data_IF_240756083494
#
_entry.id   IF_240756083494
#
_cell.length_a   1.000
_cell.length_b   1.000
_cell.length_c   1.000
_cell.angle_alpha   90.00
_cell.angle_beta   90.00
_cell.angle_gamma   90.00
#
_symmetry.space_group_name_H-M   'P 1'
#
loop_
_entity.id
_entity.type
_entity.pdbx_description
1 polymer ?
#
# COMPACT_ATOMS: atom_id res chain seq x y z
N UNK A 1 40.11 -4.25 -19.50
CA UNK A 1 40.46 -3.07 -18.73
C UNK A 1 40.47 -3.37 -17.27
N UNK A 2 40.54 -2.72 -16.28
CA UNK A 2 40.37 -3.17 -14.72
C UNK A 2 39.98 -1.34 -13.73
N UNK A 3 38.84 -1.82 -12.98
CA UNK A 3 38.10 -0.50 -12.42
C UNK A 3 38.05 -1.16 -11.13
N UNK A 4 38.31 0.19 -10.31
CA UNK A 4 37.85 -0.53 -8.29
C UNK A 4 36.41 -0.65 -8.54
N UNK A 5 35.99 -1.58 -6.85
CA UNK A 5 34.91 -1.29 -6.89
C UNK A 5 33.85 -0.08 -6.67
N UNK A 6 35.17 0.78 -5.53
CA UNK A 6 34.42 1.71 -5.28
C UNK A 6 34.40 2.92 -6.70
N UNK A 7 35.33 2.98 -7.39
CA UNK A 7 34.89 3.70 -8.66
C UNK A 7 33.49 3.18 -9.58
N UNK A 8 33.27 1.77 -9.84
CA UNK A 8 32.61 0.99 -9.99
C UNK A 8 31.07 1.89 -9.59
N UNK A 9 31.23 1.68 -8.62
CA UNK A 9 29.87 1.95 -7.39
C UNK A 9 29.72 3.74 -7.99
N UNK A 10 30.86 4.61 -7.58
CA UNK A 10 30.29 5.83 -8.19
C UNK A 10 29.62 6.61 -9.40
N UNK A 11 30.15 5.59 -10.63
CA UNK A 11 29.56 5.82 -11.64
C UNK A 11 28.63 4.97 -12.30
N UNK A 12 27.92 3.55 -11.77
CA UNK A 12 27.04 2.77 -12.09
C UNK A 12 26.22 2.75 -10.88
N UNK A 13 26.08 3.06 -9.71
CA UNK A 13 25.56 2.34 -8.15
C UNK A 13 26.56 1.14 -8.12
N UNK A 14 25.86 0.58 -6.81
CA UNK A 14 26.40 -0.58 -6.11
C UNK A 14 26.49 -1.80 -7.24
N UNK A 15 27.06 -2.72 -7.09
CA UNK A 15 26.60 -4.18 -7.80
C UNK A 15 27.06 -5.59 -6.64
N UNK A 16 26.86 -6.59 -7.45
CA UNK A 16 27.03 -7.74 -6.79
C UNK A 16 27.38 -8.03 -5.26
N UNK A 17 27.24 -8.30 -4.10
CA UNK A 17 27.74 -8.29 -2.35
C UNK A 17 28.08 -6.50 -2.08
N UNK A 18 27.63 -5.53 -2.52
CA UNK A 18 27.87 -4.18 -2.22
C UNK A 18 26.89 -4.16 -0.95
N UNK A 19 27.30 -3.29 -0.45
CA UNK A 19 25.69 -2.89 0.43
C UNK A 19 25.63 -1.64 0.56
N UNK A 20 24.36 -1.32 0.86
CA UNK A 20 23.30 0.19 1.07
C UNK A 20 22.64 0.12 2.14
N UNK A 21 23.11 1.44 2.70
CA UNK A 21 22.12 1.69 4.34
C UNK A 21 21.05 2.50 4.02
N UNK A 22 19.69 2.06 4.12
CA UNK A 22 18.38 2.30 4.10
C UNK A 22 18.06 3.81 4.83
N UNK A 23 18.64 5.16 4.05
CA UNK A 23 18.01 6.69 5.06
C UNK A 23 19.70 6.38 5.85
N UNK A 24 18.94 6.86 7.48
CA UNK A 24 19.80 7.08 8.26
C UNK A 24 19.02 5.93 9.18
N UNK A 25 18.71 4.70 8.84
CA UNK A 25 18.22 3.43 9.67
C UNK A 25 19.96 2.65 9.61
N UNK A 26 19.17 1.82 10.31
CA UNK A 26 20.49 0.85 10.72
C UNK A 26 20.43 -0.77 9.64
N UNK A 27 19.01 -0.66 8.89
CA UNK A 27 19.05 -1.33 7.98
C UNK A 27 20.27 -1.31 6.59
N UNK A 28 20.56 -2.69 6.14
CA UNK A 28 21.72 -2.49 4.92
C UNK A 28 21.01 -3.97 4.26
N UNK A 29 20.75 -3.32 2.88
CA UNK A 29 20.59 -4.09 1.94
C UNK A 29 22.07 -4.53 0.47
N UNK A 30 21.56 -5.74 0.93
CA UNK A 30 22.85 -6.02 -0.08
C UNK A 30 22.36 -6.36 -1.83
N UNK A 31 23.26 -6.56 -2.88
CA UNK A 31 22.93 -6.56 -4.14
C UNK A 31 23.24 -8.24 -4.39
N UNK A 32 21.94 -8.76 -4.65
CA UNK A 32 21.92 -10.18 -4.85
C UNK A 32 22.53 -10.60 -6.01
N UNK A 33 21.84 -10.19 -6.89
CA UNK A 33 22.19 -10.28 -9.14
C UNK A 33 22.48 -8.94 -9.42
N UNK A 34 23.00 -8.68 -10.69
CA UNK A 34 23.30 -7.63 -11.57
C UNK A 34 23.05 -8.09 -12.25
N UNK A 35 22.20 -8.01 -13.35
CA UNK A 35 21.98 -8.41 -14.70
C UNK A 35 22.91 -7.53 -15.33
N UNK A 36 23.67 -6.65 -15.45
CA UNK A 36 24.71 -5.81 -16.51
C UNK A 36 25.66 -6.99 -17.10
N UNK A 37 26.43 -6.68 -18.10
CA UNK A 37 27.56 -7.26 -18.59
C UNK A 37 28.42 -5.76 -18.18
N UNK A 38 29.43 -6.42 -17.30
CA UNK A 38 30.33 -5.63 -16.85
C UNK A 38 31.18 -4.56 -18.15
N UNK A 39 31.19 -3.64 -18.13
CA UNK A 39 31.80 -2.65 -18.87
C UNK A 39 31.00 -2.55 -20.30
N UNK A 40 29.46 -2.95 -20.47
CA UNK A 40 28.45 -2.50 -21.37
C UNK A 40 27.19 -2.15 -20.68
N UNK A 41 27.49 -1.24 -19.29
CA UNK A 41 26.38 -0.34 -18.90
C UNK A 41 26.08 0.47 -19.49
N UNK A 42 24.60 1.14 -19.81
CA UNK A 42 24.02 2.07 -20.67
C UNK A 42 24.03 3.52 -19.83
N UNK A 43 24.40 4.35 -19.89
CA UNK A 43 24.64 5.48 -19.23
C UNK A 43 24.61 6.25 -20.44
N UNK A 44 23.30 7.48 -19.95
CA UNK A 44 22.84 8.96 -20.99
C UNK A 44 23.91 9.76 -20.47
N UNK A 45 23.99 10.73 -21.59
CA UNK A 45 24.96 12.35 -21.74
C UNK A 45 25.79 12.33 -22.38
N UNK A 46 26.52 13.40 -23.00
CA UNK A 46 27.58 14.28 -23.27
C UNK A 46 28.82 12.67 -23.37
N UNK A 47 28.83 12.63 -24.62
CA UNK A 47 29.93 11.43 -25.23
C UNK A 47 30.09 10.00 -24.03
N UNK A 48 28.35 9.56 -23.30
CA UNK A 48 28.45 8.69 -22.73
C UNK A 48 28.15 7.26 -23.89
N UNK A 49 27.55 6.17 -23.38
CA UNK A 49 26.78 5.03 -24.13
C UNK A 49 25.45 5.36 -24.85
N UNK A 50 24.85 5.53 -24.40
CA UNK A 50 23.40 5.93 -25.26
C UNK A 50 23.34 7.31 -26.09
N UNK A 51 23.59 6.85 -27.18
CA UNK A 51 23.96 7.38 -28.59
C UNK A 51 24.08 6.84 -30.07
N UNK A 52 23.22 7.56 -30.55
CA UNK A 52 23.21 7.06 -32.26
C UNK A 52 24.19 5.58 -32.65
N UNK A 53 24.10 4.23 -32.84
CA UNK A 53 24.64 3.60 -33.29
C UNK A 53 25.68 2.91 -32.02
N UNK A 54 25.44 3.71 -31.18
CA UNK A 54 26.04 2.95 -30.11
C UNK A 54 25.23 1.93 -29.04
N UNK A 55 24.98 2.54 -27.63
CA UNK A 55 24.07 1.64 -27.06
C UNK A 55 22.49 2.14 -27.40
N UNK A 56 22.45 3.04 -28.45
CA UNK A 56 20.84 3.40 -29.06
C UNK A 56 20.65 2.32 -30.39
N UNK A 57 19.93 2.03 -30.55
CA UNK A 57 19.99 1.06 -31.55
C UNK A 57 19.13 1.72 -32.71
N UNK A 58 18.87 1.26 -33.87
CA UNK A 58 18.17 2.06 -35.36
C UNK A 58 16.69 1.18 -35.19
N UNK A 59 16.89 0.20 -34.58
CA UNK A 59 15.21 -0.14 -34.24
C UNK A 59 13.90 0.92 -34.31
N UNK A 60 12.90 0.43 -34.82
CA UNK A 60 11.83 1.40 -34.68
C UNK A 60 10.31 0.31 -34.60
N UNK A 61 10.75 -0.59 -34.51
CA UNK A 61 9.26 -1.63 -34.07
C UNK A 61 8.95 -1.48 -32.99
N UNK A 62 7.97 -2.62 -32.19
CA UNK A 62 7.35 -2.54 -30.89
C UNK A 62 8.18 -3.13 -29.89
N UNK A 63 9.56 -3.59 -30.44
CA UNK A 63 10.50 -4.49 -29.53
C UNK A 63 11.26 -2.83 -28.72
N UNK A 64 11.39 -1.75 -29.04
CA UNK A 64 11.84 -0.55 -28.33
C UNK A 64 11.11 -0.30 -27.05
N UNK A 65 11.57 0.18 -26.17
CA UNK A 65 11.02 0.46 -25.20
C UNK A 65 10.70 2.22 -25.29
N UNK A 66 9.66 2.87 -24.48
CA UNK A 66 9.52 3.97 -24.13
C UNK A 66 10.23 4.78 -23.54
N UNK A 67 9.87 4.02 -22.19
CA UNK A 67 11.41 5.01 -21.53
C UNK A 67 12.37 3.84 -20.82
N UNK A 68 13.42 3.97 -20.67
CA UNK A 68 14.58 3.07 -20.01
C UNK A 68 14.68 3.57 -18.75
N UNK A 69 14.68 3.37 -17.62
CA UNK A 69 15.30 3.38 -15.56
C UNK A 69 16.90 2.57 -16.19
N UNK A 70 17.80 3.47 -16.42
CA UNK A 70 19.31 2.68 -16.48
C UNK A 70 19.87 2.65 -15.03
N UNK A 71 20.63 1.37 -14.93
CA UNK A 71 21.20 0.92 -13.80
C UNK A 71 20.60 1.24 -12.21
N UNK A 72 19.02 1.07 -12.47
CA UNK A 72 18.34 0.80 -10.40
C UNK A 72 19.28 -0.31 -10.03
N UNK A 73 19.56 0.37 -8.37
CA UNK A 73 18.93 -0.96 -7.57
C UNK A 73 17.79 -1.24 -7.07
N UNK A 74 17.04 -1.92 -7.54
CA UNK A 74 15.54 -2.23 -7.10
C UNK A 74 15.83 -2.99 -5.97
N UNK A 75 14.70 -2.83 -5.19
CA UNK A 75 14.21 -3.30 -3.81
C UNK A 75 12.78 -3.60 -3.93
N UNK A 76 12.82 -5.11 -3.71
CA UNK A 76 11.15 -5.44 -4.09
C UNK A 76 11.11 -7.01 -3.24
N UNK A 77 9.75 -7.69 -2.92
CA UNK A 77 9.73 -8.61 -2.24
C UNK A 77 10.45 -10.16 -2.88
N UNK A 78 10.51 -9.58 -4.19
CA UNK A 78 11.07 -10.70 -4.91
C UNK A 78 12.34 -11.09 -4.80
N UNK A 79 13.68 -9.45 -4.03
CA UNK A 79 14.81 -9.68 -4.45
C UNK A 79 15.33 -8.10 -4.21
N UNK A 80 16.56 -7.97 -4.03
CA UNK A 80 17.43 -6.81 -4.03
C UNK A 80 18.46 -7.17 -5.05
N UNK A 81 17.67 -6.39 -6.35
CA UNK A 81 18.69 -6.66 -7.98
C UNK A 81 19.38 -5.80 -8.15
N UNK A 82 20.10 -5.76 -9.45
CA UNK A 82 20.53 -4.20 -10.06
C UNK A 82 20.54 -4.63 -12.02
N UNK A 83 19.49 -3.93 -11.74
CA UNK A 83 19.32 -4.02 -13.35
C UNK A 83 19.15 -2.73 -14.14
N UNK A 84 18.51 -2.78 -15.65
CA UNK A 84 18.02 -1.75 -15.90
C UNK A 84 16.49 -2.15 -16.12
N UNK A 85 15.20 -1.09 -16.55
CA UNK A 85 13.91 -1.28 -16.31
C UNK A 85 13.24 -0.74 -17.80
N UNK A 86 12.25 -1.42 -18.48
CA UNK A 86 12.02 -0.93 -19.77
C UNK A 86 10.48 -0.60 -19.34
N UNK A 87 9.96 0.54 -19.51
CA UNK A 87 8.56 0.94 -19.68
C UNK A 87 8.15 0.87 -21.09
N UNK A 88 6.94 0.51 -21.27
CA UNK A 88 6.14 0.36 -22.95
C UNK A 88 4.97 0.49 -22.16
N UNK A 89 3.93 1.48 -22.71
CA UNK A 89 2.77 1.69 -23.20
C UNK A 89 2.38 2.08 -21.94
N UNK A 90 2.81 2.57 -20.78
CA UNK A 90 2.63 3.03 -19.16
C UNK A 90 2.59 1.78 -19.11
N UNK A 91 3.42 0.78 -18.56
CA UNK A 91 3.44 -1.05 -18.02
C UNK A 91 4.81 -1.08 -18.09
N UNK A 92 5.45 -2.10 -17.08
CA UNK A 92 6.83 -2.73 -16.88
C UNK A 92 6.57 -3.58 -18.06
N UNK A 93 7.77 -3.31 -18.89
CA UNK A 93 7.86 -4.01 -20.10
C UNK A 93 9.02 -5.54 -19.90
N UNK A 94 9.76 -5.30 -19.06
CA UNK A 94 10.85 -5.89 -18.83
C UNK A 94 12.26 -5.33 -17.70
N UNK A 95 12.36 -6.30 -16.70
CA UNK A 95 13.80 -6.43 -16.21
C UNK A 95 14.96 -6.83 -16.92
N UNK A 96 16.10 -6.19 -16.85
CA UNK A 96 17.13 -6.84 -17.18
C UNK A 96 18.31 -6.41 -17.81
N UNK A 97 18.83 -6.52 -19.07
CA UNK A 97 19.94 -5.71 -19.87
C UNK A 97 19.52 -4.86 -20.96
N UNK A 98 19.18 -3.45 -20.60
CA UNK A 98 19.33 -2.36 -22.06
C UNK A 98 20.14 -2.20 -22.63
N UNK A 99 20.24 -1.64 -23.48
CA UNK A 99 21.21 -1.03 -24.81
C UNK A 99 20.50 -1.63 -26.57
N UNK A 100 21.53 -1.53 -27.07
CA UNK A 100 21.79 -2.34 -28.47
C UNK A 100 21.56 -3.28 -29.24
N UNK A 101 21.24 -4.35 -29.22
CA UNK A 101 21.83 -5.97 -29.04
C UNK A 101 22.66 -5.43 -30.67
N UNK A 102 22.80 -4.88 -31.89
CA UNK A 102 23.75 -4.17 -32.62
C UNK A 102 25.40 -4.64 -32.35
N UNK A 103 25.35 -4.10 -30.99
CA UNK A 103 26.78 -3.91 -30.72
C UNK A 103 27.31 -4.43 -28.81
N UNK A 104 26.12 -4.76 -28.23
CA UNK A 104 26.31 -5.40 -27.09
C UNK A 104 25.62 -6.46 -26.91
N UNK A 105 26.03 -7.22 -25.94
CA UNK A 105 25.45 -8.34 -25.86
C UNK A 105 24.62 -8.53 -25.08
N UNK A 106 23.66 -9.87 -25.34
CA UNK A 106 22.80 -9.99 -24.09
C UNK A 106 21.45 -8.98 -23.72
N UNK A 107 21.00 -8.05 -24.71
CA UNK A 107 20.58 -6.85 -24.30
C UNK A 107 19.26 -7.70 -24.55
N UNK A 108 18.33 -7.31 -23.77
CA UNK A 108 16.71 -7.72 -23.05
C UNK A 108 15.41 -6.87 -23.38
N UNK A 109 16.72 -5.25 -23.23
CA UNK A 109 16.03 -4.39 -23.35
C UNK A 109 16.10 -3.32 -24.31
N UNK A 110 15.78 -3.15 -25.73
CA UNK A 110 16.39 -2.17 -26.75
C UNK A 110 15.57 -1.17 -26.35
N UNK A 111 17.21 -0.04 -26.42
CA UNK A 111 16.72 1.29 -26.38
C UNK A 111 16.92 1.59 -28.13
N UNK A 112 16.15 2.81 -28.72
CA UNK A 112 15.84 3.08 -29.38
C UNK A 112 15.70 5.21 -29.78
N UNK A 113 15.31 5.18 -31.55
CA UNK A 113 15.33 6.34 -31.19
C UNK A 113 14.02 7.53 -30.78
N UNK A 114 12.95 6.42 -30.37
CA UNK A 114 11.97 6.87 -29.31
C UNK A 114 11.75 6.46 -27.87
N UNK A 115 12.78 6.24 -27.53
CA UNK A 115 13.36 5.86 -26.03
C UNK A 115 13.24 6.84 -25.34
N UNK A 116 13.08 7.39 -24.09
CA UNK A 116 13.40 8.19 -22.89
C UNK A 116 14.16 7.51 -22.07
N UNK A 117 15.23 8.08 -21.49
CA UNK A 117 15.52 8.01 -20.35
C UNK A 117 15.55 8.39 -18.77
N UNK A 118 15.46 7.67 -17.88
CA UNK A 118 15.81 7.75 -16.38
C UNK A 118 16.76 7.52 -16.35
N UNK A 119 17.84 8.35 -15.66
CA UNK A 119 19.37 7.94 -14.82
C UNK A 119 19.03 7.16 -13.37
N UNK A 120 18.78 5.65 -13.06
CA UNK A 120 18.54 5.21 -12.11
C UNK A 120 19.89 5.27 -11.06
N UNK A 121 21.36 5.09 -11.56
CA UNK A 121 22.38 4.95 -11.14
C UNK A 121 22.57 5.68 -9.94
N UNK A 122 23.19 5.16 -8.69
CA UNK A 122 23.03 5.64 -7.44
C UNK A 122 21.92 5.59 -6.95
N UNK A 123 20.83 5.42 -7.34
CA UNK A 123 18.92 5.41 -6.52
C UNK A 123 18.55 4.00 -6.30
N UNK A 124 17.79 3.93 -5.33
CA UNK A 124 17.07 2.44 -5.43
C UNK A 124 15.51 2.96 -5.95
N UNK A 125 14.85 1.93 -6.63
CA UNK A 125 13.89 1.67 -7.25
C UNK A 125 13.27 0.83 -6.51
N UNK A 126 11.50 1.21 -6.09
CA UNK A 126 10.91 0.59 -5.77
C UNK A 126 9.88 0.76 -6.34
N UNK A 127 8.59 -0.41 -5.87
CA UNK A 127 6.95 -0.54 -6.17
C UNK A 127 6.52 1.15 -5.68
N UNK A 128 5.50 1.62 -6.18
CA UNK A 128 4.85 2.72 -5.69
C UNK A 128 3.69 1.67 -4.53
N UNK A 129 3.48 2.69 -3.20
CA UNK A 129 2.80 2.23 -2.44
C UNK A 129 1.61 2.08 -2.35
N UNK A 130 1.03 1.22 -1.36
CA UNK A 130 -0.48 1.10 -1.54
C UNK A 130 -1.23 1.07 -0.09
N UNK A 131 -1.99 2.07 -0.48
CA UNK A 131 -2.26 2.48 1.28
C UNK A 131 -3.81 1.94 1.08
N UNK A 132 -4.57 0.83 1.56
CA UNK A 132 -5.86 0.40 1.75
C UNK A 132 -7.00 0.70 2.71
N UNK A 133 -6.23 1.89 3.67
CA UNK A 133 -6.97 2.51 4.69
C UNK A 133 -7.36 3.68 4.39
N UNK A 134 -7.82 4.37 3.44
CA UNK A 134 -7.99 5.71 3.12
C UNK A 134 -9.61 6.30 3.72
N UNK A 135 -9.93 7.08 4.68
CA UNK A 135 -10.44 7.91 4.59
C UNK A 135 -10.55 9.09 3.63
N UNK A 136 -11.64 9.13 3.00
CA UNK A 136 -11.43 10.41 1.83
C UNK A 136 -12.21 11.56 2.24
N UNK A 137 -11.52 11.94 3.22
CA UNK A 137 -11.93 13.42 4.03
C UNK A 137 -11.60 14.73 3.31
N UNK A 138 -10.16 14.79 2.60
CA UNK A 138 -10.30 15.75 1.67
C UNK A 138 -9.43 15.53 0.63
N UNK A 139 -9.33 16.22 -0.77
CA UNK A 139 -8.68 15.48 -1.92
C UNK A 139 -7.10 16.23 -1.65
N UNK A 140 -6.81 16.78 -0.79
CA UNK A 140 -5.25 17.22 -0.49
C UNK A 140 -4.75 15.89 -0.09
N UNK A 141 -5.08 15.03 0.20
CA UNK A 141 -5.04 13.52 1.14
C UNK A 141 -3.96 13.23 -0.06
N UNK A 142 -4.39 12.82 -1.59
CA UNK A 142 -3.97 12.67 -2.47
C UNK A 142 -2.56 13.18 -3.00
N UNK A 143 -2.31 13.92 -3.34
CA UNK A 143 -0.82 15.16 -3.08
C UNK A 143 -0.11 14.43 -2.09
N UNK A 144 -0.30 14.57 -0.95
CA UNK A 144 0.62 14.26 0.08
C UNK A 144 0.63 12.78 0.53
N UNK A 145 -0.11 11.96 -0.35
CA UNK A 145 0.16 10.51 -0.55
C UNK A 145 1.17 10.08 -1.41
N UNK A 146 0.70 10.95 -2.93
CA UNK A 146 2.02 10.87 -3.91
C UNK A 146 3.55 11.76 -3.35
N UNK A 147 3.55 12.24 -2.67
CA UNK A 147 4.80 12.59 -2.36
C UNK A 147 5.39 11.93 -1.59
N UNK A 148 4.96 10.94 -0.51
CA UNK A 148 5.18 10.00 0.42
C UNK A 148 5.74 8.91 -0.29
N UNK A 149 5.56 8.26 -1.77
CA UNK A 149 5.63 7.82 -3.09
C UNK A 149 4.56 6.73 -2.77
N UNK A 150 2.71 6.60 -2.31
CA UNK A 150 2.12 5.94 -2.73
C UNK A 150 1.68 6.48 -3.70
N UNK A 151 1.26 5.37 -5.05
CA UNK A 151 0.30 5.38 -5.83
C UNK A 151 -0.89 4.87 -6.15
N UNK A 152 -1.35 4.36 -4.93
CA UNK A 152 -2.68 3.17 -4.94
C UNK A 152 -3.13 4.04 -3.68
N UNK A 153 -4.13 4.39 -3.69
CA UNK A 153 -5.43 4.76 -2.26
C UNK A 153 -6.60 4.20 -2.51
N UNK A 154 -7.15 2.88 -1.59
CA UNK A 154 -7.99 2.49 -1.55
C UNK A 154 -9.12 2.49 -0.23
N UNK A 155 -10.28 2.83 -0.25
CA UNK A 155 -10.69 3.41 1.24
C UNK A 155 -11.90 3.73 0.89
N UNK A 156 -12.78 4.66 1.48
CA UNK A 156 -14.06 4.95 1.70
C UNK A 156 -14.29 6.74 1.88
N UNK A 157 -15.13 7.65 1.28
CA UNK A 157 -15.71 8.66 1.66
C UNK A 157 -16.33 9.29 1.12
N UNK A 158 -17.05 10.77 1.46
CA UNK A 158 -17.88 11.62 0.70
C UNK A 158 -17.26 12.92 1.07
N UNK A 159 -15.95 13.35 1.69
CA UNK A 159 -15.41 14.50 1.91
C UNK A 159 -15.62 14.78 3.21
N UNK A 160 -15.68 15.70 4.19
CA UNK A 160 -15.88 15.81 5.46
C UNK A 160 -16.73 15.44 6.58
N UNK A 161 -17.58 14.83 6.31
CA UNK A 161 -19.34 14.73 6.53
C UNK A 161 -18.45 13.56 7.92
N UNK A 162 -19.43 13.92 9.10
CA UNK A 162 -19.23 12.82 9.93
C UNK A 162 -19.10 11.14 9.78
N UNK A 163 -19.67 10.67 8.76
CA UNK A 163 -19.40 9.13 8.64
C UNK A 163 -18.65 8.58 7.99
N UNK A 164 -17.91 9.87 7.26
CA UNK A 164 -16.37 10.09 6.82
C UNK A 164 -14.77 10.13 7.78
N UNK A 165 -15.42 11.27 8.46
CA UNK A 165 -14.45 11.11 9.52
C UNK A 165 -14.09 9.65 10.55
N UNK A 166 -15.33 9.28 10.68
CA UNK A 166 -15.50 8.05 11.69
C UNK A 166 -14.57 6.53 10.48
N UNK A 167 -15.15 6.44 9.33
CA UNK A 167 -15.42 5.28 8.48
C UNK A 167 -14.93 5.60 6.74
N UNK A 168 -14.44 4.38 6.46
CA UNK A 168 -14.34 4.35 5.07
C UNK A 168 -15.19 4.04 4.64
N UNK A 169 -16.30 4.46 4.38
CA UNK A 169 -17.17 4.18 3.77
C UNK A 169 -17.98 5.23 3.13
N UNK A 170 -18.05 5.06 1.25
CA UNK A 170 -18.89 5.80 0.32
C UNK A 170 -20.44 5.58 0.23
N UNK A 171 -20.87 5.93 1.02
CA UNK A 171 -22.18 5.08 1.52
C UNK A 171 -23.14 5.66 0.17
N UNK A 172 -23.65 4.51 -0.56
CA UNK A 172 -25.23 4.53 -1.60
C UNK A 172 -24.59 4.75 -3.55
N UNK A 173 -25.20 4.80 -4.04
CA UNK A 173 -24.87 4.79 -5.39
C UNK A 173 -24.78 6.16 -6.48
N UNK A 174 -25.45 6.92 -5.52
CA UNK A 174 -25.32 8.40 -5.84
C UNK A 174 -23.73 8.73 -5.55
N UNK A 175 -23.47 8.67 -3.74
CA UNK A 175 -22.09 8.85 -3.47
C UNK A 175 -21.12 8.38 -4.32
N UNK A 176 -21.13 7.39 -4.49
CA UNK A 176 -19.83 6.50 -5.38
C UNK A 176 -20.16 6.94 -7.32
N UNK A 177 -20.95 7.42 -7.66
CA UNK A 177 -20.73 7.67 -8.61
C UNK A 177 -20.08 9.11 -8.53
N UNK A 178 -20.49 9.60 -7.82
CA UNK A 178 -19.83 11.56 -7.41
C UNK A 178 -18.80 11.40 -7.35
N UNK A 179 -18.11 10.28 -6.23
CA UNK A 179 -16.51 10.38 -6.30
C UNK A 179 -15.74 9.77 -7.08
N UNK A 180 -16.28 8.84 -7.99
CA UNK A 180 -15.45 8.16 -9.02
C UNK A 180 -15.18 9.52 -9.94
N UNK A 181 -16.73 10.40 -10.31
CA UNK A 181 -16.26 11.62 -10.75
C UNK A 181 -15.22 12.50 -10.60
N UNK A 182 -15.11 12.54 -9.12
CA UNK A 182 -14.25 13.29 -9.03
C UNK A 182 -12.94 13.27 -9.02
N UNK A 183 -11.99 11.77 -8.92
CA UNK A 183 -10.87 11.44 -9.02
C UNK A 183 -10.76 11.17 -10.43
N UNK A 184 -11.43 11.01 -11.29
CA UNK A 184 -10.93 11.13 -12.94
C UNK A 184 -9.49 11.80 -13.43
N UNK A 185 -9.88 12.70 -12.56
CA UNK A 185 -8.03 13.60 -13.50
C UNK A 185 -7.28 13.66 -12.62
N UNK A 186 -7.03 12.84 -11.44
CA UNK A 186 -6.23 12.57 -10.16
C UNK A 186 -4.82 11.52 -10.65
N UNK A 187 -3.65 11.88 -11.15
CA UNK A 187 -2.42 10.95 -11.02
C UNK A 187 -2.66 9.38 -9.82
N UNK A 188 -3.59 8.71 -9.58
CA UNK A 188 -3.54 8.21 -8.29
C UNK A 188 -4.57 7.02 -8.85
N UNK A 189 -4.40 5.36 -9.00
CA UNK A 189 -5.05 4.48 -8.42
C UNK A 189 -6.06 4.56 -7.26
N UNK A 190 -7.59 4.58 -7.61
CA UNK A 190 -8.48 5.18 -6.31
C UNK A 190 -9.63 3.83 -6.42
N UNK A 191 -9.26 3.00 -5.62
CA UNK A 191 -10.55 2.26 -5.58
C UNK A 191 -11.56 2.65 -3.79
N UNK A 192 -12.93 2.56 -4.25
CA UNK A 192 -13.91 2.75 -3.54
C UNK A 192 -14.38 1.58 -3.12
N UNK A 193 -14.41 1.69 -1.17
CA UNK A 193 -15.59 0.65 -0.43
C UNK A 193 -16.54 1.59 0.08
N UNK A 194 -17.49 0.77 -0.04
CA UNK A 194 -19.09 0.99 0.33
C UNK A 194 -19.26 1.01 1.76
N UNK A 195 -20.43 0.84 2.10
CA UNK A 195 -21.00 0.89 3.85
C UNK A 195 -21.64 -0.97 3.81
N UNK A 196 -20.62 -1.62 4.40
CA UNK A 196 -20.75 -3.33 5.09
C UNK A 196 -21.77 -3.67 5.52
N UNK A 197 -21.97 -2.50 6.88
CA UNK A 197 -23.13 -2.38 7.86
C UNK A 197 -24.91 -2.71 7.27
N UNK A 198 -25.52 -3.81 6.95
CA UNK A 198 -26.67 -4.18 6.54
C UNK A 198 -26.56 -5.79 7.01
N UNK A 199 -28.32 -6.09 7.13
CA UNK A 199 -28.66 -7.86 7.33
C UNK A 199 -29.23 -7.96 6.29
N UNK A 200 -29.71 -7.21 5.14
CA UNK A 200 -29.84 -7.55 4.38
C UNK A 200 -29.24 -7.29 2.59
N UNK A 201 -29.16 -7.86 1.87
CA UNK A 201 -28.37 -8.15 0.48
C UNK A 201 -28.31 -6.82 -0.43
N UNK A 202 -29.44 -6.89 -0.50
CA UNK A 202 -29.66 -5.93 -1.94
C UNK A 202 -29.45 -4.37 -1.65
N UNK A 203 -29.42 -3.61 -0.32
CA UNK A 203 -28.67 -2.81 -0.19
C UNK A 203 -27.16 -2.43 -0.37
N UNK A 204 -25.84 -3.71 -0.03
CA UNK A 204 -25.08 -3.68 -0.35
C UNK A 204 -24.88 -4.00 -2.09
N UNK A 205 -25.58 -4.89 -2.40
CA UNK A 205 -25.43 -5.42 -4.43
C UNK A 205 -25.29 -3.58 -4.79
N UNK A 206 -26.20 -3.09 -4.38
CA UNK A 206 -26.63 -1.67 -5.15
C UNK A 206 -25.19 -1.09 -5.01
N UNK A 207 -24.35 -1.35 -3.99
CA UNK A 207 -23.21 0.15 -4.11
C UNK A 207 -22.27 -0.57 -4.95
N UNK A 208 -22.27 -2.33 -4.80
CA UNK A 208 -21.37 -3.29 -5.21
C UNK A 208 -21.77 -2.61 -6.99
N UNK A 209 -22.55 -2.77 -7.37
CA UNK A 209 -23.11 -2.17 -8.89
C UNK A 209 -22.65 -0.53 -8.92
N UNK A 210 -22.68 0.04 -8.29
CA UNK A 210 -22.46 1.16 -8.42
C UNK A 210 -20.88 1.56 -9.09
N UNK A 211 -20.37 0.46 -8.20
CA UNK A 211 -18.50 0.92 -8.76
C UNK A 211 -17.59 0.52 -7.45
N UNK A 212 -18.18 0.00 -6.03
CA UNK A 212 -17.02 -0.28 -5.11
C UNK A 212 -16.26 -1.26 -5.16
N UNK A 213 -15.36 -1.50 -5.14
CA UNK A 213 -14.38 -2.96 -5.22
C UNK A 213 -14.24 -3.34 -4.31
N UNK A 214 -14.92 -2.95 -2.80
CA UNK A 214 -14.77 -3.65 -1.80
C UNK A 214 -15.90 -3.22 -0.74
N UNK A 215 -16.50 -3.70 0.66
CA UNK A 215 -17.30 -3.04 1.92
C UNK A 215 -16.24 -2.86 2.91
N UNK A 216 -16.84 -1.99 3.48
CA UNK A 216 -16.42 -1.52 5.30
C UNK A 216 -17.09 -1.80 5.89
N UNK A 217 -17.23 -2.32 6.71
CA UNK A 217 -18.03 -3.14 8.15
C UNK A 217 -17.05 -1.96 9.48
N UNK A 218 -18.14 -1.29 9.88
CA UNK A 218 -17.42 -0.60 11.32
C UNK A 218 -18.84 -0.70 12.00
N UNK A 219 -17.98 -0.52 13.27
CA UNK A 219 -19.17 -0.56 14.57
C UNK A 219 -19.51 0.31 14.99
N UNK A 220 -19.40 1.88 14.43
CA UNK A 220 -20.29 2.84 14.02
C UNK A 220 -22.14 2.85 13.70
N UNK A 221 -21.43 2.02 12.42
CA UNK A 221 -22.60 1.64 11.85
C UNK A 221 -23.59 0.06 12.46
N UNK A 222 -22.81 -0.44 13.22
CA UNK A 222 -23.05 -1.81 13.95
C UNK A 222 -22.01 -2.91 13.35
N UNK A 223 -21.26 -3.28 13.62
CA UNK A 223 -20.67 -4.26 13.18
C UNK A 223 -21.06 -5.61 13.82
N UNK A 224 -22.34 -6.03 13.95
CA UNK A 224 -22.81 -7.25 14.28
C UNK A 224 -22.40 -8.48 13.75
N UNK A 225 -22.80 -9.86 14.18
CA UNK A 225 -22.51 -10.85 13.72
C UNK A 225 -23.81 -11.25 12.13
N UNK A 226 -24.76 -10.29 12.10
CA UNK A 226 -25.86 -10.59 11.56
C UNK A 226 -25.56 -9.93 10.03
N UNK A 227 -25.12 -8.49 10.46
CA UNK A 227 -23.82 -7.33 9.17
C UNK A 227 -23.07 -8.04 8.44
N UNK A 228 -21.94 -8.84 9.32
CA UNK A 228 -20.68 -9.75 9.04
C UNK A 228 -21.39 -10.59 8.08
N UNK A 229 -22.22 -11.36 8.75
CA UNK A 229 -22.63 -12.84 7.42
C UNK A 229 -23.09 -11.99 5.85
N UNK A 230 -24.40 -10.88 6.17
CA UNK A 230 -24.61 -10.46 5.31
C UNK A 230 -23.63 -10.67 4.67
N UNK A 231 -22.88 -9.06 4.51
CA UNK A 231 -21.87 -8.44 3.95
C UNK A 231 -20.46 -9.44 3.33
N UNK A 232 -19.83 -10.67 4.20
CA UNK A 232 -19.76 -11.83 3.92
C UNK A 232 -20.66 -12.80 2.63
N UNK A 233 -21.20 -12.53 2.16
CA UNK A 233 -22.08 -13.42 1.68
C UNK A 233 -22.04 -12.65 0.47
N UNK A 234 -22.45 -11.38 0.20
CA UNK A 234 -22.54 -10.72 -0.79
C UNK A 234 -20.78 -10.66 -1.35
N UNK A 235 -20.01 -10.46 -0.62
CA UNK A 235 -18.81 -10.54 -0.79
C UNK A 235 -18.22 -11.35 -1.63
N UNK A 236 -18.64 -12.65 -1.67
CA UNK A 236 -18.52 -14.14 -2.18
C UNK A 236 -19.47 -14.18 -3.31
N UNK A 237 -20.70 -13.43 -3.48
CA UNK A 237 -21.34 -13.47 -4.49
C UNK A 237 -20.84 -12.76 -5.72
N UNK A 238 -19.98 -11.60 -5.35
CA UNK A 238 -19.65 -10.31 -6.32
C UNK A 238 -17.89 -10.40 -6.65
N UNK A 239 -17.22 -11.44 -6.00
CA UNK A 239 -15.40 -11.40 -5.63
C UNK A 239 -15.13 -10.12 -5.44
N UNK A 240 -15.55 -8.99 -4.00
CA UNK A 240 -15.14 -7.63 -3.84
C UNK A 240 -14.39 -8.39 -2.30
N UNK A 241 -13.52 -7.92 -1.56
CA UNK A 241 -12.72 -7.93 -0.29
C UNK A 241 -14.04 -7.51 0.59
N UNK A 242 -13.94 -7.51 1.86
CA UNK A 242 -14.50 -7.03 2.94
C UNK A 242 -13.29 -6.27 4.04
N UNK A 243 -13.49 -5.53 4.30
CA UNK A 243 -12.83 -5.00 5.42
C UNK A 243 -13.45 -4.27 6.63
N UNK A 244 -12.65 -4.62 7.90
CA UNK A 244 -13.61 -4.86 9.00
C UNK A 244 -12.77 -4.29 10.06
N UNK A 245 -13.69 -2.94 10.73
CA UNK A 245 -13.90 -2.36 12.18
C UNK A 245 -14.95 -3.16 13.64
N UNK A 246 -13.93 -4.10 13.91
CA UNK A 246 -15.49 -5.01 15.05
C UNK A 246 -15.59 -4.38 16.08
N UNK A 247 -16.60 -4.85 16.39
CA UNK A 247 -17.10 -4.12 17.87
C UNK A 247 -16.47 -4.01 19.26
N UNK A 248 -15.99 -3.25 19.28
CA UNK A 248 -14.83 -2.83 20.43
C UNK A 248 -15.48 -2.74 21.86
N UNK A 249 -17.08 -2.64 21.85
CA UNK A 249 -17.71 -2.55 22.71
C UNK A 249 -18.29 -3.75 23.43
N UNK A 250 -18.12 -4.80 22.57
CA UNK A 250 -18.45 -6.47 22.60
C UNK A 250 -20.05 -6.68 22.87
N UNK A 251 -20.60 -5.44 22.57
CA UNK A 251 -21.90 -5.46 22.33
C UNK A 251 -23.10 -6.50 22.02
N UNK A 252 -22.06 -7.17 21.04
CA UNK A 252 -22.86 -8.01 20.29
C UNK A 252 -22.34 -9.20 20.47
N UNK A 253 -21.41 -9.64 21.18
CA UNK A 253 -19.88 -11.35 21.42
C UNK A 253 -18.99 -10.31 21.54
N UNK A 254 -18.34 -11.39 22.04
CA UNK A 254 -16.75 -10.88 22.25
C UNK A 254 -15.82 -11.42 20.68
N UNK A 255 -14.41 -11.30 20.67
CA UNK A 255 -14.30 -11.51 19.53
C UNK A 255 -14.19 -13.15 18.82
N UNK A 256 -14.04 -14.13 19.97
CA UNK A 256 -15.28 -15.71 19.16
C UNK A 256 -15.89 -15.41 18.86
N UNK A 257 -17.37 -14.49 18.92
CA UNK A 257 -18.63 -14.60 17.94
C UNK A 257 -18.33 -13.78 16.79
N UNK A 258 -17.70 -13.12 16.55
CA UNK A 258 -17.22 -11.95 15.45
C UNK A 258 -16.41 -13.34 14.29
N UNK A 259 -15.71 -13.86 15.14
CA UNK A 259 -14.73 -14.65 14.18
C UNK A 259 -15.57 -15.71 13.86
N UNK A 260 -16.71 -16.16 14.75
CA UNK A 260 -17.50 -17.03 14.02
C UNK A 260 -18.52 -17.22 12.91
N UNK A 261 -18.24 -15.60 13.10
CA UNK A 261 -19.75 -14.82 12.44
C UNK A 261 -19.18 -15.20 10.54
N UNK A 262 -17.71 -14.57 10.82
CA UNK A 262 -16.77 -14.90 9.39
C UNK A 262 -17.11 -16.03 9.14
N UNK A 263 -17.20 -17.19 9.63
CA UNK A 263 -17.83 -18.94 9.12
C UNK A 263 -16.20 -18.99 7.97
N UNK A 264 -15.06 -18.61 8.15
CA UNK A 264 -13.42 -19.10 7.58
C UNK A 264 -13.76 -18.83 6.06
N UNK A 265 -14.29 -17.27 6.26
CA UNK A 265 -14.25 -16.21 4.71
C UNK A 265 -13.42 -15.75 4.75
N UNK A 266 -12.71 -15.17 3.58
CA UNK A 266 -12.05 -14.28 4.15
C UNK A 266 -12.12 -13.04 4.35
N UNK A 267 -11.58 -12.44 5.15
CA UNK A 267 -11.81 -10.93 5.45
C UNK A 267 -10.80 -10.08 5.84
N UNK A 268 -10.53 -8.75 5.68
CA UNK A 268 -9.26 -8.05 5.86
C UNK A 268 -9.63 -7.09 7.34
N UNK A 269 -8.98 -7.69 8.38
CA UNK A 269 -8.97 -6.95 9.63
C UNK A 269 -8.51 -5.61 9.65
N UNK A 270 -9.22 -4.36 9.71
CA UNK A 270 -8.16 -3.41 9.55
C UNK A 270 -7.45 -3.18 11.32
N UNK A 271 -6.50 -2.20 11.64
CA UNK A 271 -5.74 -1.91 12.71
C UNK A 271 -5.92 -3.29 13.87
N UNK A 272 -5.61 -4.53 13.25
CA UNK A 272 -5.46 -5.57 13.83
C UNK A 272 -5.28 -5.29 15.13
N UNK A 273 -4.22 -4.93 15.78
CA UNK A 273 -3.95 -3.96 17.46
C UNK A 273 -4.72 -3.61 18.46
N UNK A 274 -5.77 -3.15 17.26
CA UNK A 274 -6.66 -2.65 18.43
C UNK A 274 -7.24 -1.44 18.89
N UNK A 275 -5.91 -0.38 18.81
CA UNK A 275 -6.57 1.16 19.19
C UNK A 275 -7.02 1.88 18.17
N UNK A 276 -6.99 1.52 17.04
CA UNK A 276 -7.40 2.29 15.75
C UNK A 276 -8.75 1.56 15.87
N UNK A 277 -9.18 0.41 17.17
CA UNK A 277 -10.73 -0.03 17.02
C UNK A 277 -10.90 -1.26 16.60
N UNK A 278 -11.64 -1.90 17.27
CA UNK A 278 -12.31 -3.65 17.79
C UNK A 278 -12.04 -4.34 18.92
N UNK A 279 -12.51 -5.65 18.92
CA UNK A 279 -12.90 -6.00 20.42
C UNK A 279 -11.70 -6.02 21.19
N UNK A 280 -12.35 -5.30 22.60
CA UNK A 280 -11.17 -5.07 23.34
C UNK A 280 -11.44 -5.71 24.74
N UNK A 281 -10.26 -6.69 24.96
CA UNK A 281 -8.68 -6.35 24.36
C UNK A 281 -8.31 -7.39 23.51
N UNK A 282 -8.88 -7.93 22.59
CA UNK A 282 -8.29 -9.22 22.39
C UNK A 282 -8.82 -9.34 20.56
N UNK A 283 -9.35 -8.64 19.98
CA UNK A 283 -8.88 -8.20 18.60
C UNK A 283 -7.65 -9.00 18.13
N UNK A 284 -6.45 -8.76 18.22
CA UNK A 284 -5.24 -9.11 17.82
C UNK A 284 -5.47 -10.45 17.33
N UNK A 285 -5.96 -11.13 18.21
CA UNK A 285 -6.15 -13.12 17.87
C UNK A 285 -6.34 -13.40 16.56
N UNK A 286 -7.17 -12.29 16.42
CA UNK A 286 -7.37 -12.51 14.51
C UNK A 286 -6.65 -12.90 13.62
N UNK A 287 -5.36 -12.20 13.77
CA UNK A 287 -4.18 -12.88 13.34
C UNK A 287 -3.61 -13.91 13.07
N UNK A 288 -4.05 -15.04 14.09
CA UNK A 288 -4.12 -15.95 13.97
C UNK A 288 -4.87 -16.77 12.88
N UNK A 289 -5.73 -16.19 12.20
CA UNK A 289 -6.24 -17.24 11.65
C UNK A 289 -6.37 -17.43 9.93
N UNK A 290 -6.11 -18.11 9.15
CA UNK A 290 -5.75 -18.20 8.03
C UNK A 290 -6.53 -17.60 6.71
N UNK A 291 -7.75 -17.72 7.10
CA UNK A 291 -8.71 -16.65 6.09
C UNK A 291 -8.66 -15.21 6.80
N UNK A 292 -7.90 -14.83 7.65
CA UNK A 292 -7.72 -12.97 7.78
C UNK A 292 -6.75 -12.78 7.15
N UNK A 293 -6.79 -11.85 6.55
CA UNK A 293 -5.68 -10.68 6.00
C UNK A 293 -5.63 -9.54 7.25
N UNK A 294 -4.88 -9.59 7.92
CA UNK A 294 -4.59 -8.69 8.92
C UNK A 294 -3.52 -7.21 8.27
N UNK A 295 -4.18 -6.12 8.57
CA UNK A 295 -3.41 -5.06 8.83
C UNK A 295 -2.92 -4.00 10.45
N UNK A 296 -2.04 -3.29 10.04
CA UNK A 296 -1.72 -2.32 11.18
C UNK A 296 -2.53 -0.79 10.34
N UNK A 297 -2.53 0.14 11.29
CA UNK A 297 -2.48 1.93 10.58
C UNK A 297 -1.10 2.21 11.47
N UNK A 298 -0.61 3.33 10.23
CA UNK A 298 0.61 3.63 11.04
C UNK A 298 0.85 5.09 12.71
N UNK A 299 -0.25 5.02 13.13
CA UNK A 299 -0.06 5.57 14.44
C UNK A 299 0.70 4.98 15.85
N UNK A 300 0.70 3.86 15.46
CA UNK A 300 0.90 3.19 16.56
C UNK A 300 2.53 2.36 15.98
N UNK A 301 2.72 2.67 15.19
CA UNK A 301 3.84 1.99 14.39
C UNK A 301 5.26 2.93 14.35
N UNK A 302 6.46 2.50 14.96
CA UNK A 302 6.70 1.70 16.05
C UNK A 302 5.86 2.07 17.16
N UNK A 303 6.46 1.48 18.18
CA UNK A 303 6.06 1.55 19.97
C UNK A 303 6.87 2.56 20.49
N UNK A 304 6.56 3.55 20.58
CA UNK A 304 7.46 5.14 21.24
C UNK A 304 6.97 5.30 22.68
N UNK A 305 7.90 6.04 23.31
CA UNK A 305 7.57 6.53 24.45
C UNK A 305 6.35 7.78 25.16
N UNK A 306 6.07 8.72 23.47
CA UNK A 306 4.71 9.08 23.63
C UNK A 306 3.61 8.40 23.14
N UNK A 307 3.81 6.96 22.47
CA UNK A 307 2.21 6.58 21.89
C UNK A 307 1.35 6.24 22.77
N UNK A 308 1.36 6.01 23.73
CA UNK A 308 0.32 5.68 24.62
C UNK A 308 -0.18 6.85 24.87
N UNK A 309 0.53 8.16 25.42
CA UNK A 309 -0.08 9.39 25.82
C UNK A 309 -1.12 10.28 24.79
N UNK A 310 -0.19 9.58 23.48
CA UNK A 310 -0.80 10.90 22.49
C UNK A 310 -2.23 9.86 22.13
N UNK A 311 -2.06 8.47 21.81
CA UNK A 311 -3.23 7.81 21.51
C UNK A 311 -4.48 7.97 22.64
N UNK A 312 -4.11 7.63 23.74
CA UNK A 312 -4.91 8.14 24.74
C UNK A 312 -6.32 9.63 24.69
N UNK A 313 -5.15 10.88 24.80
CA UNK A 313 -6.02 12.13 24.54
C UNK A 313 -6.70 11.96 22.53
N UNK A 314 -5.99 11.35 22.41
CA UNK A 314 -6.40 11.29 20.52
C UNK A 314 -7.82 10.39 20.90
N UNK A 315 -7.78 8.97 21.08
CA UNK A 315 -9.26 8.61 21.55
C UNK A 315 -10.26 9.35 21.93
N UNK A 316 -10.12 10.05 23.36
CA UNK A 316 -10.99 10.80 23.85
C UNK A 316 -11.91 11.91 23.39
N UNK A 317 -10.72 12.82 22.60
CA UNK A 317 -11.15 13.56 21.54
C UNK A 317 -12.10 13.34 20.93
N UNK A 318 -11.78 12.16 19.65
CA UNK A 318 -12.83 12.03 18.75
C UNK A 318 -13.72 11.16 19.24
N UNK A 319 -13.60 10.38 20.34
CA UNK A 319 -15.07 10.41 20.90
C UNK A 319 -16.06 11.07 21.73
N UNK A 320 -15.48 12.66 21.75
CA UNK A 320 -15.94 13.28 22.69
C UNK A 320 -16.11 12.74 24.44
N UNK A 321 -15.09 11.80 24.65
CA UNK A 321 -15.19 11.35 25.85
C UNK A 321 -14.93 12.27 26.85
N UNK A 322 -15.21 12.77 28.37
CA UNK A 322 -14.91 13.14 29.51
C UNK A 322 -14.02 12.20 30.82
N UNK A 323 -12.88 13.06 30.85
CA UNK A 323 -11.78 12.76 31.89
C UNK A 323 -11.97 12.90 33.22
N UNK A 324 -13.46 13.00 33.68
CA UNK A 324 -13.97 13.01 34.93
C UNK A 324 -14.96 12.03 35.00
N UNK A 325 -15.29 11.46 33.85
CA UNK A 325 -16.49 9.69 33.81
C UNK A 325 -15.66 8.88 34.20
N UNK A 326 -15.85 8.32 35.03
CA UNK A 326 -14.99 6.82 35.57
C UNK A 326 -15.44 5.78 34.44
N UNK A 327 -16.26 5.73 33.54
CA UNK A 327 -16.57 4.98 32.51
C UNK A 327 -15.94 5.18 30.95
N UNK A 328 -15.96 6.90 30.82
CA UNK A 328 -15.36 6.97 29.31
C UNK A 328 -13.67 6.60 29.51
N UNK A 329 -13.12 7.00 30.99
CA UNK A 329 -12.07 6.54 31.25
C UNK A 329 -11.67 5.36 31.04
N UNK A 330 -12.17 4.71 31.79
CA UNK A 330 -12.24 2.77 31.37
C UNK A 330 -12.07 2.33 29.89
N UNK A 331 -13.34 3.14 29.09
CA UNK A 331 -13.39 2.95 27.82
C UNK A 331 -11.86 3.15 27.20
N UNK A 332 -11.53 4.69 27.29
CA UNK A 332 -10.37 4.47 26.40
C UNK A 332 -8.70 3.44 27.19
N UNK A 333 -8.92 3.73 28.35
CA UNK A 333 -7.88 2.43 28.84
C UNK A 333 -7.94 0.95 28.83
N UNK A 334 -9.61 0.54 27.81
CA UNK A 334 -9.27 -0.94 27.96
C UNK A 334 -9.62 -1.01 26.31
N UNK A 335 -9.00 0.25 25.25
CA UNK A 335 -8.87 0.23 23.65
C UNK A 335 -7.06 0.83 23.42
N UNK A 336 -6.87 1.48 24.25
CA UNK A 336 -5.61 2.20 24.20
C UNK A 336 -4.73 0.97 25.17
N UNK A 337 -3.66 0.24 24.45
CA UNK A 337 -2.88 -0.82 25.34
C UNK A 337 -1.59 -1.30 24.89
N UNK A 338 -0.41 -1.10 25.97
CA UNK A 338 0.39 -0.54 25.46
C UNK A 338 1.04 -1.92 25.24
N UNK A 339 0.98 -3.09 26.14
CA UNK A 339 0.66 -4.60 25.94
C UNK A 339 0.60 -4.71 24.29
N UNK A 340 -0.44 -4.71 23.78
CA UNK A 340 -1.17 -4.67 22.27
C UNK A 340 -0.38 -4.14 21.53
N UNK A 341 0.15 -2.35 21.35
CA UNK A 341 0.64 -1.66 20.87
C UNK A 341 2.03 -2.46 20.43
N UNK A 342 2.61 -2.93 21.48
CA UNK A 342 4.02 -3.41 21.91
C UNK A 342 4.41 -4.46 21.13
N UNK A 343 3.10 -5.87 21.12
CA UNK A 343 3.50 -6.72 20.62
C UNK A 343 3.27 -6.55 18.62
N UNK A 344 2.32 -5.93 18.64
CA UNK A 344 2.28 -5.60 17.31
C UNK A 344 3.58 -5.04 16.38
N UNK A 345 4.81 -4.58 17.13
CA UNK A 345 5.99 -5.04 16.68
C UNK A 345 6.90 -5.89 16.31
N UNK A 346 6.63 -6.97 17.12
CA UNK A 346 6.92 -8.12 17.11
C UNK A 346 6.45 -8.94 16.29
N UNK A 347 5.06 -8.78 15.50
CA UNK A 347 4.27 -10.03 15.12
C UNK A 347 4.23 -9.48 13.35
#
# INVERSE_FOLDING_TARGET
MKISRQAYADMYGPTVGDRVRLGDTELWIEVEEDHTHYGDEVKFGGGKVIRDGMGQSQRCDDAVMDTVITNALILDWWGIVKADVGIQKGRIAAIGKAGNPDTQPDVTIVIGPGTEIIAGEGKILTAGGIDPHIHFICPQQVEEALMSGVTTMLGGGTGPATGTNATTCTPGPWHIGKMLQAVDSLPMNIGFLGKGNASLPEALELQVKAGVIGLKLHEDWGTTPASIDNCLTVADQYDIQVAIHTDTLNESGFVEDTLAAFKGRCIHTFHTEGAGGGHAPDIITACSKDYVLPSSTNPTRPYTVNTVDEHLDMLMVCHHLDSRIPEDLAFAESRIRAETIAAEDIL
#
